data_IF_439979450293
#
_entry.id   IF_439979450293
#
_cell.length_a   1.000
_cell.length_b   1.000
_cell.length_c   1.000
_cell.angle_alpha   90.00
_cell.angle_beta   90.00
_cell.angle_gamma   90.00
#
_symmetry.space_group_name_H-M   'P 1'
#
loop_
_entity.id
_entity.type
_entity.pdbx_description
1 polymer ?
#
# COMPACT_ATOMS: atom_id res chain seq x y z
N UNK A 1 -20.35 15.98 6.47
CA UNK A 1 -21.49 14.55 6.82
C UNK A 1 -21.69 14.25 5.72
N UNK A 2 -21.47 12.87 5.86
CA UNK A 2 -21.73 11.21 4.92
C UNK A 2 -22.63 11.32 4.92
N UNK A 3 -24.05 11.03 3.63
CA UNK A 3 -24.94 10.54 3.76
C UNK A 3 -25.19 8.75 4.26
N UNK A 4 -24.10 8.39 3.80
CA UNK A 4 -24.09 6.35 4.03
C UNK A 4 -22.78 6.08 5.04
N UNK A 5 -22.59 5.09 5.93
CA UNK A 5 -21.49 4.55 5.83
C UNK A 5 -20.22 4.33 4.76
N UNK A 6 -19.18 4.81 4.47
CA UNK A 6 -18.37 4.30 3.74
C UNK A 6 -18.16 3.28 3.35
N UNK A 7 -17.99 1.75 4.03
CA UNK A 7 -17.72 0.62 3.48
C UNK A 7 -18.98 0.20 2.74
N UNK A 8 -20.10 0.77 3.48
CA UNK A 8 -21.39 0.04 3.01
C UNK A 8 -21.59 0.49 1.26
N UNK A 9 -21.15 2.19 1.46
CA UNK A 9 -20.93 2.81 -0.60
C UNK A 9 -20.56 1.94 -1.19
N UNK A 10 -18.89 1.71 -1.00
CA UNK A 10 -18.10 0.52 -2.31
C UNK A 10 -18.69 -1.13 -2.41
N UNK A 11 -19.10 -1.34 -0.55
CA UNK A 11 -19.93 -2.70 -1.44
C UNK A 11 -21.20 -2.70 -1.78
N UNK A 12 -21.54 -1.80 -2.01
CA UNK A 12 -23.13 -1.45 -2.67
C UNK A 12 -22.64 -1.09 -4.31
N UNK A 13 -21.21 -0.64 -4.19
CA UNK A 13 -20.72 -0.16 -5.61
C UNK A 13 -21.56 1.48 -5.70
N UNK A 14 -21.68 2.08 -5.05
CA UNK A 14 -22.05 3.72 -5.04
C UNK A 14 -21.10 4.62 -4.98
N UNK A 15 -20.12 4.37 -4.84
CA UNK A 15 -19.09 5.57 -4.62
C UNK A 15 -19.21 6.73 -5.94
N UNK A 16 -18.86 7.85 -6.42
CA UNK A 16 -18.55 8.31 -7.43
C UNK A 16 -17.84 7.97 -8.42
N UNK A 17 -18.34 7.74 -9.65
CA UNK A 17 -17.25 7.04 -10.54
C UNK A 17 -16.24 7.74 -11.36
N UNK A 18 -15.18 7.95 -10.68
CA UNK A 18 -14.14 8.20 -10.92
C UNK A 18 -12.88 7.37 -11.05
N UNK A 19 -11.58 7.21 -12.44
CA UNK A 19 -10.61 6.79 -11.29
C UNK A 19 -10.00 7.00 -10.40
N UNK A 20 -9.02 5.94 -9.75
CA UNK A 20 -8.63 6.21 -8.79
C UNK A 20 -7.24 5.30 -8.38
N UNK A 21 -6.38 6.23 -7.91
CA UNK A 21 -4.87 5.16 -7.28
C UNK A 21 -5.28 5.33 -5.66
N UNK A 22 -4.71 4.22 -4.85
CA UNK A 22 -4.45 4.10 -4.13
C UNK A 22 -3.62 2.87 -3.29
N UNK A 23 -3.06 3.21 -2.08
CA UNK A 23 -1.97 1.91 -1.77
C UNK A 23 -1.76 1.73 -0.46
N UNK A 24 -0.45 1.06 -0.44
CA UNK A 24 -0.71 0.68 1.26
C UNK A 24 1.29 0.77 1.36
N UNK A 25 1.54 0.69 2.49
CA UNK A 25 3.16 0.75 2.85
C UNK A 25 3.79 -0.61 3.37
N UNK A 26 4.62 -1.27 3.19
CA UNK A 26 4.75 -2.79 3.55
C UNK A 26 5.05 -3.01 4.85
N UNK A 27 5.15 -1.64 5.97
CA UNK A 27 5.15 -1.46 7.57
C UNK A 27 4.29 -0.58 8.04
N UNK A 28 3.05 -1.01 7.54
CA UNK A 28 1.61 0.39 7.93
C UNK A 28 2.12 0.49 9.44
N UNK A 29 1.58 -1.40 10.27
CA UNK A 29 1.44 -1.64 11.17
C UNK A 29 2.21 -0.73 12.33
N UNK A 30 3.34 0.07 11.73
CA UNK A 30 4.41 0.56 12.63
C UNK A 30 3.76 1.62 13.29
N UNK A 31 2.39 2.18 12.80
CA UNK A 31 1.92 3.66 13.39
C UNK A 31 1.11 3.09 14.58
N UNK A 32 0.54 1.90 14.51
CA UNK A 32 -0.35 0.79 15.75
C UNK A 32 0.28 1.38 16.87
N UNK A 33 2.00 1.42 17.15
CA UNK A 33 2.05 1.45 17.83
C UNK A 33 2.32 2.85 18.92
N UNK A 34 2.55 3.79 17.88
CA UNK A 34 2.16 5.56 18.20
C UNK A 34 1.19 5.71 18.63
N UNK A 35 -0.10 4.75 18.15
CA UNK A 35 -1.32 4.84 18.62
C UNK A 35 -1.26 3.83 20.31
N UNK A 36 -0.76 3.69 20.62
CA UNK A 36 -1.04 2.86 22.52
C UNK A 36 -1.55 1.47 21.72
N UNK A 37 -1.54 1.13 20.74
CA UNK A 37 -2.25 -0.43 20.28
C UNK A 37 -1.40 -1.25 20.58
N UNK A 38 -1.31 -2.02 21.61
CA UNK A 38 -0.45 -2.90 22.08
C UNK A 38 -0.49 -4.32 20.57
N UNK A 39 0.15 -4.66 19.83
CA UNK A 39 -0.35 -5.59 19.23
C UNK A 39 0.00 -7.46 19.48
N UNK A 40 1.09 -6.93 20.71
CA UNK A 40 1.49 -8.50 21.35
C UNK A 40 0.56 -8.51 22.33
N UNK A 41 -0.05 -7.87 22.84
CA UNK A 41 -1.57 -7.66 24.00
C UNK A 41 -2.81 -8.06 23.31
N UNK A 42 -2.87 -7.82 22.27
CA UNK A 42 -4.06 -8.29 21.09
C UNK A 42 -4.05 -9.47 20.66
N UNK A 43 -2.70 -10.34 20.15
CA UNK A 43 -2.22 -11.81 19.98
C UNK A 43 -2.49 -12.50 20.66
N UNK A 44 -1.79 -12.21 22.30
CA UNK A 44 -1.78 -12.80 23.52
C UNK A 44 -3.42 -13.47 24.11
N UNK A 45 -4.23 -11.50 23.80
CA UNK A 45 -5.39 -11.95 24.21
C UNK A 45 -6.16 -13.06 23.31
N UNK A 46 -5.91 -12.77 22.21
CA UNK A 46 -6.98 -13.89 20.95
C UNK A 46 -6.19 -14.99 21.05
N UNK A 47 -4.94 -15.48 21.37
CA UNK A 47 -4.41 -16.90 21.93
C UNK A 47 -5.21 -17.48 22.77
N UNK A 48 -5.50 -16.25 24.07
CA UNK A 48 -6.28 -17.16 25.24
C UNK A 48 -7.95 -17.56 25.20
N UNK A 49 -8.25 -16.60 24.35
CA UNK A 49 -9.74 -16.51 24.34
C UNK A 49 -10.28 -16.93 22.70
N UNK A 50 -9.32 -16.52 21.80
CA UNK A 50 -9.89 -17.54 20.21
C UNK A 50 -8.96 -18.65 19.74
N UNK A 51 -8.81 -19.33 20.63
CA UNK A 51 -7.67 -20.35 19.57
C UNK A 51 -7.45 -20.94 18.32
N UNK A 52 -9.01 -21.18 17.91
CA UNK A 52 -9.21 -21.91 17.22
C UNK A 52 -9.19 -20.18 15.44
N UNK A 53 -9.26 -19.38 16.14
CA UNK A 53 -9.19 -18.34 15.20
C UNK A 53 -7.88 -18.00 15.05
N UNK A 54 -7.43 -18.02 16.04
CA UNK A 54 -5.79 -17.91 15.64
C UNK A 54 -5.05 -19.06 14.25
N UNK A 55 -5.58 -20.05 15.31
CA UNK A 55 -5.16 -21.26 14.02
C UNK A 55 -5.14 -20.80 12.35
N UNK A 56 -6.54 -20.42 12.20
CA UNK A 56 -7.29 -20.25 10.86
C UNK A 56 -6.22 -18.92 10.11
N UNK A 57 -6.20 -18.04 11.01
CA UNK A 57 -5.23 -17.03 10.93
C UNK A 57 -3.87 -17.28 10.28
N UNK A 58 -3.51 -18.03 11.10
CA UNK A 58 -1.95 -18.54 10.90
C UNK A 58 -1.51 -19.29 9.61
N UNK A 59 -2.82 -19.75 8.91
CA UNK A 59 -2.47 -20.51 7.60
C UNK A 59 -2.92 -19.44 7.15
N UNK A 60 -3.29 -18.50 6.99
CA UNK A 60 -3.66 -17.29 6.00
C UNK A 60 -2.57 -16.58 5.95
N UNK A 61 -1.24 -16.66 6.71
CA UNK A 61 0.15 -16.14 6.62
C UNK A 61 0.93 -16.99 6.96
N UNK A 62 1.44 -18.26 5.74
CA UNK A 62 2.87 -19.27 5.91
C UNK A 62 3.85 -18.36 5.50
N UNK A 63 4.23 -18.49 6.56
CA UNK A 63 6.14 -18.38 6.86
C UNK A 63 6.16 -17.17 7.59
N UNK A 64 5.22 -16.72 8.38
CA UNK A 64 5.10 -15.72 9.30
C UNK A 64 5.93 -16.35 10.63
N UNK A 65 6.89 -16.51 11.62
CA UNK A 65 6.81 -16.74 12.34
C UNK A 65 7.45 -15.48 14.13
N UNK A 66 6.73 -16.27 15.01
CA UNK A 66 6.29 -15.28 15.82
C UNK A 66 4.81 -14.65 15.95
N UNK A 67 4.56 -14.24 17.29
CA UNK A 67 2.94 -13.59 17.23
C UNK A 67 3.20 -11.81 16.83
N UNK A 68 4.34 -11.28 17.59
CA UNK A 68 4.56 -9.93 16.72
C UNK A 68 4.66 -9.52 15.53
N UNK A 69 5.13 -10.70 14.64
CA UNK A 69 5.30 -10.45 13.53
C UNK A 69 3.83 -11.16 12.62
N UNK A 70 2.83 -11.96 12.84
CA UNK A 70 1.83 -12.21 12.89
C UNK A 70 0.94 -10.93 13.04
N UNK A 71 0.94 -10.09 14.07
CA UNK A 71 0.21 -9.65 14.54
C UNK A 71 0.24 -8.12 13.53
N UNK A 72 1.79 -7.83 13.27
CA UNK A 72 1.68 -6.32 12.39
C UNK A 72 1.44 -6.49 11.14
N UNK A 73 1.24 -8.21 10.48
CA UNK A 73 0.78 -8.33 8.99
C UNK A 73 -0.88 -8.53 8.93
N UNK A 74 -1.09 -8.72 10.24
CA UNK A 74 -2.16 -9.13 10.14
C UNK A 74 -2.93 -7.64 10.91
N UNK A 75 -2.59 -6.68 11.30
CA UNK A 75 -3.14 -5.52 11.07
C UNK A 75 -3.09 -4.58 9.93
N UNK A 76 -2.18 -4.57 9.28
CA UNK A 76 -1.82 -3.93 8.05
C UNK A 76 -2.57 -4.42 7.24
N UNK A 77 -2.36 -5.67 7.10
CA UNK A 77 -3.85 -6.26 6.37
C UNK A 77 -5.32 -5.56 6.26
N UNK A 78 -5.60 -5.65 7.78
CA UNK A 78 -7.21 -5.45 8.06
C UNK A 78 -7.39 -4.04 8.26
N UNK A 79 -6.55 -3.19 8.73
CA UNK A 79 -6.64 -1.85 8.37
C UNK A 79 -6.13 -1.28 7.25
N UNK A 80 -5.68 -1.45 6.47
CA UNK A 80 -4.78 -0.57 5.39
C UNK A 80 -4.80 -1.57 4.49
N UNK A 81 -4.58 -2.21 3.79
CA UNK A 81 -4.31 -3.54 2.75
C UNK A 81 -5.46 -3.69 2.42
N UNK A 82 -6.37 -4.18 3.03
CA UNK A 82 -7.70 -4.94 2.57
C UNK A 82 -8.51 -3.57 2.52
N UNK A 83 -8.74 -2.51 2.90
CA UNK A 83 -9.83 -1.61 2.30
C UNK A 83 -8.99 -0.51 1.18
N UNK A 84 -8.05 -0.71 0.46
CA UNK A 84 -7.57 -0.37 -0.65
C UNK A 84 -7.96 -1.41 -1.49
N UNK A 85 -8.09 -2.77 -1.57
CA UNK A 85 -8.74 -4.09 -2.31
C UNK A 85 -10.35 -3.85 -2.43
N UNK A 86 -11.02 -3.63 -1.41
CA UNK A 86 -12.39 -3.12 -1.40
C UNK A 86 -12.79 -2.26 -2.23
N UNK A 87 -12.10 -0.75 -2.47
CA UNK A 87 -12.40 -0.39 -3.34
C UNK A 87 -12.01 -0.60 -4.65
N UNK A 88 -10.58 -1.32 -4.96
CA UNK A 88 -10.72 -1.35 -5.91
C UNK A 88 -11.91 -2.81 -7.12
N UNK A 89 -12.04 -3.53 -5.60
CA UNK A 89 -13.24 -4.40 -6.19
C UNK A 89 -14.67 -3.43 -6.31
N UNK A 90 -14.75 -2.29 -5.58
CA UNK A 90 -16.14 -1.50 -6.40
C UNK A 90 -15.68 -0.88 -7.17
N UNK A 91 -14.74 -0.35 -7.99
CA UNK A 91 -14.48 -0.16 -9.39
C UNK A 91 -14.56 -0.33 -10.03
N UNK A 92 -14.09 -1.65 -9.98
CA UNK A 92 -14.57 -3.07 -10.74
C UNK A 92 -15.92 -3.17 -11.38
N UNK A 93 -16.71 -3.12 -10.23
CA UNK A 93 -18.24 -3.21 -10.62
C UNK A 93 -18.91 -2.10 -11.66
N UNK A 94 -18.32 -0.94 -11.31
CA UNK A 94 -18.83 0.62 -12.07
C UNK A 94 -17.88 0.33 -13.28
N UNK A 95 -17.12 -0.05 -13.72
CA UNK A 95 -16.26 -0.13 -15.00
C UNK A 95 -15.77 0.68 -14.85
N UNK A 96 -15.00 1.30 -13.69
CA UNK A 96 -14.29 2.86 -13.28
C UNK A 96 -12.63 1.84 -13.65
N UNK A 97 -11.63 2.46 -13.99
CA UNK A 97 -10.35 2.17 -13.50
C UNK A 97 -9.32 2.32 -11.70
N UNK A 98 -8.85 1.41 -11.42
CA UNK A 98 -8.14 1.47 -10.25
C UNK A 98 -6.67 0.98 -10.49
N UNK A 99 -5.70 1.83 -10.02
CA UNK A 99 -4.33 1.54 -9.96
C UNK A 99 -4.12 1.08 -8.21
N UNK A 100 -3.62 0.25 -8.22
CA UNK A 100 -3.34 0.07 -6.81
C UNK A 100 -2.09 0.02 -6.62
N UNK A 101 -1.67 0.30 -5.68
CA UNK A 101 0.02 -0.18 -5.07
C UNK A 101 0.82 -0.60 -3.93
N UNK A 102 1.93 -0.98 -4.06
CA UNK A 102 2.69 -1.03 -2.61
C UNK A 102 3.45 -0.98 -2.12
N UNK A 103 4.03 -0.02 -1.49
CA UNK A 103 5.20 1.02 -1.28
C UNK A 103 6.14 0.20 -0.30
N UNK A 104 7.38 -0.33 -0.47
CA UNK A 104 7.91 -1.27 -0.04
C UNK A 104 9.89 -0.68 0.06
N UNK A 105 9.47 1.25 -0.70
CA UNK A 105 11.17 1.78 -0.52
C UNK A 105 11.61 2.45 0.66
N UNK A 106 12.33 2.13 0.91
CA UNK A 106 13.50 2.50 2.55
C UNK A 106 14.80 3.25 2.19
N UNK A 107 14.96 4.55 2.01
CA UNK A 107 15.95 5.23 2.37
C UNK A 107 17.26 4.39 2.58
N UNK A 108 18.20 4.29 1.20
CA UNK A 108 19.67 2.85 1.69
C UNK A 108 19.90 3.57 3.32
N UNK A 109 20.40 4.14 3.24
CA UNK A 109 21.13 4.77 4.75
C UNK A 109 19.97 4.23 6.29
N UNK A 110 19.02 4.03 5.74
CA UNK A 110 17.87 3.84 6.90
C UNK A 110 17.60 2.65 6.73
N UNK A 111 18.33 1.83 6.09
CA UNK A 111 17.84 0.05 6.10
C UNK A 111 17.59 -0.62 7.20
N UNK A 112 18.67 0.07 7.96
CA UNK A 112 18.59 -0.75 9.44
C UNK A 112 17.87 0.13 10.70
N UNK A 113 17.48 1.04 10.36
CA UNK A 113 16.55 1.83 11.28
C UNK A 113 14.70 1.68 10.60
N UNK A 114 14.80 1.12 9.85
CA UNK A 114 13.20 0.47 9.20
C UNK A 114 13.20 -0.97 8.42
N UNK A 115 14.23 -2.08 9.17
CA UNK A 115 14.26 -3.64 9.06
C UNK A 115 13.09 -4.30 8.49
N UNK A 116 12.00 -3.40 9.02
CA UNK A 116 10.62 -4.22 8.69
C UNK A 116 10.02 -3.41 7.49
N UNK A 117 10.65 -2.44 6.54
CA UNK A 117 9.91 -2.19 5.36
C UNK A 117 9.50 -0.87 5.66
N UNK A 118 8.68 -0.41 4.82
CA UNK A 118 8.40 1.29 4.71
C UNK A 118 7.55 1.39 5.85
N UNK A 119 7.37 2.49 6.87
CA UNK A 119 6.68 2.71 7.80
C UNK A 119 5.38 3.65 6.63
N UNK A 120 4.24 3.58 8.08
CA UNK A 120 3.16 4.74 7.53
C UNK A 120 3.79 5.87 7.42
N UNK A 121 3.45 6.66 6.24
CA UNK A 121 3.55 8.18 5.52
C UNK A 121 4.96 8.16 5.32
N UNK A 122 5.59 7.06 5.20
CA UNK A 122 7.19 7.32 4.70
C UNK A 122 7.15 7.42 2.70
N UNK A 123 5.91 7.36 2.51
CA UNK A 123 6.27 7.26 1.01
C UNK A 123 5.85 9.14 0.80
N UNK A 124 5.36 9.52 2.01
CA UNK A 124 4.82 11.12 1.14
C UNK A 124 5.69 11.74 1.00
N UNK A 125 7.17 12.24 1.43
CA UNK A 125 7.75 12.45 0.48
C UNK A 125 8.17 12.32 -0.55
N UNK A 126 8.13 11.24 -0.93
CA UNK A 126 8.76 10.54 -1.69
C UNK A 126 7.42 10.91 -3.73
N UNK A 127 5.98 10.91 -3.21
CA UNK A 127 4.66 11.55 -3.78
C UNK A 127 5.03 12.76 -4.41
N UNK A 128 5.48 13.58 -3.22
CA UNK A 128 5.48 15.03 -3.29
C UNK A 128 7.29 15.46 -3.84
N UNK A 129 8.15 14.51 -3.77
CA UNK A 129 9.59 14.47 -4.40
C UNK A 129 10.34 15.83 -3.17
N UNK A 130 10.18 15.88 -2.02
CA UNK A 130 10.27 16.73 -1.61
C UNK A 130 11.26 16.22 -0.01
N UNK A 131 12.05 15.41 -1.21
CA UNK A 131 13.13 14.55 -0.21
C UNK A 131 14.35 15.43 0.85
N UNK A 132 14.50 16.05 -0.27
CA UNK A 132 15.59 17.09 0.00
C UNK A 132 15.41 18.07 1.26
N UNK A 133 14.10 18.46 1.51
CA UNK A 133 13.29 19.35 2.26
C UNK A 133 12.80 18.93 3.60
N UNK A 134 12.00 17.77 3.29
CA UNK A 134 11.25 16.79 4.35
C UNK A 134 12.35 16.18 5.68
N UNK A 135 11.87 16.60 6.75
CA UNK A 135 12.70 16.46 8.06
C UNK A 135 11.99 15.07 8.18
N UNK A 136 12.62 13.83 7.92
CA UNK A 136 14.60 13.94 8.51
C UNK A 136 15.19 13.50 7.12
N UNK A 137 14.40 13.06 6.65
CA UNK A 137 14.95 12.85 5.41
C UNK A 137 15.43 13.60 4.63
N UNK A 138 15.47 14.91 4.40
CA UNK A 138 17.00 16.03 4.06
C UNK A 138 18.52 15.94 4.48
N UNK A 139 18.35 14.74 5.88
CA UNK A 139 19.74 14.45 6.62
C UNK A 139 20.60 13.32 6.08
N UNK A 140 20.18 12.71 4.72
CA UNK A 140 20.33 10.94 4.80
C UNK A 140 19.94 10.72 3.38
N UNK A 141 19.18 10.98 2.14
CA UNK A 141 18.96 10.80 1.45
C UNK A 141 20.22 11.04 -0.06
N UNK A 142 20.26 10.31 -0.67
CA UNK A 142 21.46 10.39 -2.15
C UNK A 142 20.65 10.27 -3.32
N UNK A 143 21.74 10.09 -4.20
CA UNK A 143 20.99 10.43 -5.74
C UNK A 143 19.98 9.06 -6.32
N UNK A 144 19.93 8.13 -5.54
CA UNK A 144 19.51 6.82 -5.43
C UNK A 144 18.04 7.13 -5.00
N UNK A 145 17.94 7.72 -3.98
CA UNK A 145 16.78 8.06 -3.18
C UNK A 145 15.88 9.45 -4.03
N UNK A 146 17.06 10.13 -4.36
CA UNK A 146 16.24 11.16 -5.14
C UNK A 146 15.58 10.99 -6.78
N UNK A 147 16.82 9.96 -7.12
CA UNK A 147 15.64 9.55 -8.64
C UNK A 147 14.65 8.75 -8.43
N UNK A 148 14.38 7.85 -7.48
CA UNK A 148 13.80 7.08 -7.38
C UNK A 148 11.90 8.14 -6.95
N UNK A 149 12.62 8.56 -5.92
CA UNK A 149 11.11 10.05 -5.41
C UNK A 149 11.06 10.67 -6.85
N UNK A 150 11.47 11.25 -7.53
CA UNK A 150 11.20 11.64 -8.85
C UNK A 150 10.57 10.55 -10.11
N UNK A 151 10.81 9.60 -9.75
CA UNK A 151 9.95 8.73 -10.43
C UNK A 151 8.68 8.53 -9.81
N UNK A 152 8.42 8.15 -8.69
CA UNK A 152 7.21 7.97 -7.84
C UNK A 152 6.57 9.39 -8.08
N UNK A 153 7.22 10.44 -8.02
CA UNK A 153 6.14 11.56 -8.29
C UNK A 153 5.90 11.95 -9.72
N UNK A 154 6.87 11.39 -10.70
CA UNK A 154 5.86 11.32 -12.17
C UNK A 154 4.90 10.39 -12.20
N UNK A 155 4.64 9.43 -11.90
CA UNK A 155 3.55 7.99 -11.61
C UNK A 155 2.14 9.26 -11.14
N UNK A 156 2.27 9.79 -10.26
CA UNK A 156 1.45 10.79 -9.40
C UNK A 156 0.82 11.87 -10.13
N UNK A 157 1.86 12.68 -11.30
CA UNK A 157 1.48 13.45 -11.91
C UNK A 157 0.97 12.87 -13.54
N UNK A 158 1.68 11.47 -13.77
CA UNK A 158 0.67 11.20 -14.85
C UNK A 158 -0.88 10.20 -14.63
N UNK A 159 -0.65 10.09 -13.45
CA UNK A 159 -2.36 9.31 -13.25
C UNK A 159 -3.28 10.55 -13.09
N UNK A 160 -2.68 11.96 -12.06
CA UNK A 160 -3.54 13.17 -12.48
C UNK A 160 -3.84 13.80 -13.65
N UNK A 161 -2.75 13.56 -14.65
CA UNK A 161 -3.32 14.24 -15.78
C UNK A 161 -4.23 12.89 -17.06
N UNK A 162 -4.08 12.02 -16.53
CA UNK A 162 -4.11 11.00 -17.73
C UNK A 162 -5.23 10.36 -17.42
N UNK A 163 -5.52 9.45 -15.85
CA UNK A 163 -5.96 8.53 -15.89
C UNK A 163 -7.48 8.80 -16.42
N UNK A 164 -8.30 8.48 -17.23
CA UNK A 164 -10.03 8.19 -17.06
C UNK A 164 -9.91 7.04 -17.47
N UNK A 165 -11.93 7.16 -17.27
CA UNK A 165 -12.15 5.68 -17.56
C UNK A 165 -11.78 4.65 -19.40
N UNK A 166 -11.19 5.62 -20.12
CA UNK A 166 -10.71 5.28 -21.63
C UNK A 166 -9.37 4.73 -21.73
N UNK A 167 -8.65 5.54 -20.93
CA UNK A 167 -7.36 5.47 -20.32
C UNK A 167 -6.68 4.92 -19.10
N UNK A 168 -6.23 3.24 -19.12
CA UNK A 168 -6.24 2.81 -18.08
C UNK A 168 -4.72 2.49 -18.38
N UNK A 169 -3.98 2.94 -19.02
CA UNK A 169 -2.45 2.54 -19.23
C UNK A 169 -1.83 4.23 -19.17
N UNK A 170 -0.84 3.95 -18.27
CA UNK A 170 -0.42 5.17 -17.88
C UNK A 170 1.23 5.22 -18.82
N UNK A 171 2.12 5.92 -19.31
CA UNK A 171 3.52 5.51 -20.02
C UNK A 171 4.30 5.11 -18.47
N UNK A 172 4.31 5.68 -17.12
CA UNK A 172 5.11 5.31 -16.58
C UNK A 172 4.60 4.06 -15.85
N UNK A 173 3.15 3.71 -16.30
CA UNK A 173 2.85 2.27 -15.40
C UNK A 173 2.23 1.21 -16.85
N UNK A 174 3.48 0.32 -16.76
CA UNK A 174 2.98 -1.00 -17.96
C UNK A 174 2.21 -1.74 -17.14
N UNK A 175 0.79 -2.07 -17.00
CA UNK A 175 0.16 -3.21 -16.82
C UNK A 175 0.95 -4.31 -17.48
N UNK A 176 1.10 -5.52 -17.47
CA UNK A 176 1.59 -6.98 -17.64
C UNK A 176 0.74 -7.36 -18.67
N UNK A 177 -0.40 -7.53 -18.47
CA UNK A 177 -1.74 -8.02 -18.99
C UNK A 177 -2.57 -7.17 -19.62
N UNK A 178 -2.85 -6.90 -20.97
CA UNK A 178 -3.62 -6.43 -21.83
C UNK A 178 -5.42 -6.16 -21.32
N UNK A 179 -6.07 -6.48 -20.43
CA UNK A 179 -7.43 -7.30 -20.02
C UNK A 179 -7.92 -6.74 -18.67
N UNK A 180 -7.36 -5.75 -18.32
CA UNK A 180 -7.82 -6.18 -16.42
C UNK A 180 -8.10 -4.19 -16.55
N UNK A 181 -9.30 -4.17 -16.30
CA UNK A 181 -9.71 -2.76 -15.79
C UNK A 181 -8.99 -2.53 -14.51
N UNK A 182 -7.90 -3.08 -13.58
CA UNK A 182 -7.29 -2.99 -12.26
C UNK A 182 -5.76 -3.36 -12.54
N UNK A 183 -4.94 -2.45 -12.14
CA UNK A 183 -3.26 -2.23 -12.38
C UNK A 183 -2.96 -2.41 -10.70
N UNK A 184 -1.92 -3.09 -10.40
CA UNK A 184 -1.01 -3.67 -8.90
C UNK A 184 0.41 -3.18 -9.61
N UNK A 185 0.86 -2.17 -8.89
CA UNK A 185 2.10 -1.76 -8.98
C UNK A 185 2.70 -1.97 -7.26
N UNK A 186 3.96 -2.63 -7.18
CA UNK A 186 4.71 -2.12 -6.61
C UNK A 186 6.08 -1.29 -6.46
N UNK A 187 6.23 -0.68 -5.61
CA UNK A 187 7.06 0.51 -5.61
C UNK A 187 8.18 -0.21 -4.56
N UNK A 188 9.63 -0.55 -5.07
CA UNK A 188 10.46 -1.26 -3.82
C UNK A 188 11.59 -0.74 -4.62
N UNK A 189 12.73 -0.60 -4.16
CA UNK A 189 14.03 -0.45 -4.24
C UNK A 189 14.30 -1.19 -4.98
N UNK A 190 15.32 -0.66 -6.20
CA UNK A 190 16.23 -1.94 -7.27
C UNK A 190 17.03 -2.32 -6.79
N UNK A 191 17.35 -3.76 -7.76
CA UNK A 191 18.75 -4.09 -7.91
C UNK A 191 18.86 -3.54 -9.41
N UNK A 192 19.46 -2.27 -9.17
CA UNK A 192 19.53 -1.30 -10.40
C UNK A 192 18.28 -1.03 -11.09
N UNK A 193 17.52 0.19 -11.32
CA UNK A 193 16.57 1.03 -12.07
C UNK A 193 15.25 0.21 -12.49
N UNK A 194 14.14 0.23 -11.57
CA UNK A 194 12.83 0.35 -11.88
C UNK A 194 12.01 -0.52 -11.01
N UNK A 195 11.53 0.56 -10.23
CA UNK A 195 9.99 -0.20 -9.40
C UNK A 195 9.21 -1.32 -10.40
N UNK A 196 8.95 -2.75 -9.91
CA UNK A 196 8.50 -3.71 -10.80
C UNK A 196 7.04 -3.39 -10.94
N UNK A 197 6.01 -2.92 -11.63
CA UNK A 197 4.43 -2.54 -11.92
C UNK A 197 4.21 -4.08 -11.98
N UNK A 198 3.81 -5.49 -11.07
CA UNK A 198 3.37 -6.26 -10.85
C UNK A 198 1.68 -6.36 -11.36
N UNK A 199 1.40 -6.39 -12.05
CA UNK A 199 -0.33 -6.53 -12.48
C UNK A 199 -0.69 -7.80 -11.77
N UNK A 200 -0.84 -7.56 -10.33
CA UNK A 200 -1.55 -9.01 -9.86
C UNK A 200 -2.80 -9.28 -10.51
N UNK A 201 -3.33 -9.86 -11.63
CA UNK A 201 -4.37 -10.58 -11.87
C UNK A 201 -5.03 -11.41 -10.62
N UNK A 202 -6.26 -10.99 -11.27
CA UNK A 202 -6.91 -12.14 -9.82
C UNK A 202 -6.52 -13.97 -9.84
N UNK A 203 -5.51 -14.39 -9.30
CA UNK A 203 -5.55 -15.63 -9.56
C UNK A 203 -5.97 -16.52 -8.48
#
# INVERSE_FOLDING_TARGET
MLPHPMLETFFAAKQHPIPVMIGSNSDEASVLAVFGVDIAGQIQKMRRERRVGLGLIRLLYPGVKGDEALGRQVCRDMVFTTLGYVVMQAQQRIGEPCWRYWFDYVAEAEHNTYANGACHGNEIPYVFDTLTRAEPTCHYVNENDLAFASQVADYWVNFARHASRTRDVLSSCQPHARRATCCTARFAGPPAFGGEIVCCGLG
#
